data_IF_022360277931
#
_entry.id   IF_022360277931
#
_cell.length_a   1.000
_cell.length_b   1.000
_cell.length_c   1.000
_cell.angle_alpha   90.00
_cell.angle_beta   90.00
_cell.angle_gamma   90.00
#
_symmetry.space_group_name_H-M   'P 1'
#
loop_
_entity.id
_entity.type
_entity.pdbx_description
1 polymer ?
#
# COMPACT_ATOMS: atom_id res chain seq x y z
N UNK A 1 49.29 23.45 42.11
CA UNK A 1 48.60 22.50 42.91
C UNK A 1 48.59 20.99 42.78
N UNK A 2 49.56 20.61 43.62
CA UNK A 2 50.06 19.73 44.33
C UNK A 2 49.90 17.92 44.59
N UNK A 3 50.40 17.02 44.23
CA UNK A 3 50.99 16.23 44.61
C UNK A 3 50.16 14.75 43.86
N UNK A 4 50.85 13.88 43.41
CA UNK A 4 50.78 12.36 43.42
C UNK A 4 51.31 11.86 44.71
N UNK A 5 51.09 11.04 45.32
CA UNK A 5 51.72 10.14 45.95
C UNK A 5 51.27 8.27 45.82
N UNK A 6 51.77 7.57 45.96
CA UNK A 6 53.17 7.11 46.18
C UNK A 6 53.44 5.46 47.28
N UNK A 7 54.02 4.54 46.45
CA UNK A 7 54.18 3.20 47.32
C UNK A 7 53.31 1.85 46.84
N UNK A 8 53.37 0.87 46.42
CA UNK A 8 54.99 0.39 46.30
C UNK A 8 54.87 -1.60 46.47
N UNK A 9 55.44 -2.11 46.20
CA UNK A 9 56.13 -3.82 46.15
C UNK A 9 55.20 -5.01 46.56
N UNK A 10 56.43 -5.36 46.06
CA UNK A 10 56.14 -7.35 46.38
C UNK A 10 54.83 -8.34 46.14
N UNK A 11 55.12 -9.47 45.57
CA UNK A 11 56.36 -10.19 45.10
C UNK A 11 56.03 -11.73 44.97
N UNK A 12 56.64 -12.00 43.85
CA UNK A 12 56.92 -13.24 43.42
C UNK A 12 56.49 -14.15 44.16
N UNK A 13 56.43 -15.91 43.63
CA UNK A 13 56.21 -17.01 43.51
C UNK A 13 55.28 -18.08 44.22
N UNK A 14 55.49 -19.22 43.34
CA UNK A 14 55.76 -20.53 43.52
C UNK A 14 55.52 -21.40 42.14
N UNK A 15 55.96 -21.74 41.53
CA UNK A 15 55.77 -23.09 40.59
C UNK A 15 55.14 -24.49 41.20
N UNK A 16 54.49 -25.21 40.67
CA UNK A 16 54.74 -26.57 40.30
C UNK A 16 53.41 -27.51 40.07
N UNK A 17 53.77 -28.23 38.78
CA UNK A 17 53.26 -29.25 38.58
C UNK A 17 52.41 -30.50 39.00
N UNK A 18 51.54 -31.25 39.10
CA UNK A 18 51.71 -32.61 38.26
C UNK A 18 50.62 -33.15 38.00
N UNK A 19 49.81 -34.11 37.12
CA UNK A 19 49.02 -34.74 36.35
C UNK A 19 48.24 -35.82 37.27
N UNK A 20 47.07 -35.96 37.38
CA UNK A 20 46.74 -37.45 36.92
C UNK A 20 45.12 -37.14 36.72
N UNK A 21 44.63 -37.71 35.64
CA UNK A 21 43.01 -37.83 34.85
C UNK A 21 41.78 -38.74 35.57
N UNK A 22 41.07 -38.34 34.73
CA UNK A 22 39.88 -39.33 34.65
C UNK A 22 38.86 -38.67 33.47
N UNK A 23 38.48 -39.63 32.89
CA UNK A 23 37.55 -39.44 31.81
C UNK A 23 35.89 -39.01 32.23
N UNK A 24 35.39 -38.21 31.21
CA UNK A 24 34.21 -37.88 31.76
C UNK A 24 33.48 -38.69 29.74
N UNK A 25 32.65 -39.44 29.77
CA UNK A 25 31.76 -39.87 28.71
C UNK A 25 30.88 -38.31 28.09
N UNK A 26 31.26 -38.06 26.79
CA UNK A 26 29.97 -37.59 26.16
C UNK A 26 28.47 -38.56 25.69
N UNK A 27 27.37 -38.49 26.82
CA UNK A 27 26.71 -38.71 26.40
C UNK A 27 25.90 -38.27 25.24
N UNK A 28 26.32 -38.35 24.08
CA UNK A 28 25.26 -37.79 22.62
C UNK A 28 23.63 -37.58 23.14
N UNK A 29 23.03 -36.38 23.02
CA UNK A 29 21.85 -36.25 22.85
C UNK A 29 21.32 -35.99 21.43
N UNK A 30 20.79 -36.92 20.29
CA UNK A 30 20.43 -36.34 19.43
C UNK A 30 19.44 -35.36 18.87
N UNK A 31 20.01 -34.09 19.09
CA UNK A 31 19.17 -32.97 18.83
C UNK A 31 18.29 -33.26 17.42
N UNK A 32 16.50 -33.64 17.72
CA UNK A 32 16.03 -33.56 16.41
C UNK A 32 15.73 -32.63 15.72
N UNK A 33 16.22 -32.48 14.70
CA UNK A 33 15.63 -31.13 13.63
C UNK A 33 14.78 -30.67 13.71
N UNK A 34 14.49 -29.61 14.08
CA UNK A 34 13.37 -28.84 13.25
C UNK A 34 13.17 -28.64 12.09
N UNK A 35 11.87 -28.88 11.77
CA UNK A 35 11.47 -28.62 10.07
C UNK A 35 12.02 -27.39 9.77
N UNK A 36 13.09 -27.26 8.89
CA UNK A 36 13.66 -26.17 8.72
C UNK A 36 11.70 -25.09 8.00
N UNK A 37 11.82 -24.26 8.54
CA UNK A 37 10.81 -23.36 8.09
C UNK A 37 11.40 -22.27 7.03
N UNK A 38 11.34 -22.75 5.70
CA UNK A 38 11.49 -21.39 4.61
C UNK A 38 10.76 -20.66 4.75
N UNK A 39 11.22 -19.70 5.22
CA UNK A 39 10.75 -17.80 4.89
C UNK A 39 11.04 -18.15 3.59
N UNK A 40 9.68 -18.49 2.83
CA UNK A 40 9.64 -17.46 1.73
C UNK A 40 10.18 -16.30 1.29
N UNK A 41 11.33 -15.65 1.15
CA UNK A 41 11.20 -14.21 1.50
C UNK A 41 10.63 -13.18 0.37
N UNK A 42 9.44 -13.98 -0.24
CA UNK A 42 8.80 -13.33 -1.28
C UNK A 42 6.68 -12.96 -0.72
N UNK A 43 6.96 -13.32 0.60
CA UNK A 43 5.38 -13.22 0.73
C UNK A 43 5.40 -12.79 1.98
N UNK A 44 4.26 -11.66 2.18
CA UNK A 44 3.54 -10.90 3.12
C UNK A 44 2.82 -11.34 3.97
N UNK A 45 3.20 -11.60 5.48
CA UNK A 45 1.91 -12.37 6.32
C UNK A 45 0.80 -10.95 6.18
N UNK A 46 -0.63 -11.69 5.65
CA UNK A 46 -1.61 -11.22 5.35
C UNK A 46 -2.40 -11.22 6.64
N UNK A 47 -3.08 -10.36 7.17
CA UNK A 47 -4.26 -10.59 8.49
C UNK A 47 -5.17 -10.49 8.11
N UNK A 48 -5.67 -9.34 7.26
CA UNK A 48 -6.48 -9.46 6.38
C UNK A 48 -6.84 -9.33 5.23
N UNK A 49 -7.96 -9.16 4.59
CA UNK A 49 -8.12 -8.96 2.87
C UNK A 49 -9.24 -7.19 2.81
N UNK A 50 -8.92 -6.89 1.83
CA UNK A 50 -9.79 -5.63 1.78
C UNK A 50 -11.11 -6.50 1.12
N UNK A 51 -12.05 -5.50 1.86
CA UNK A 51 -13.66 -5.49 1.92
C UNK A 51 -13.74 -5.81 0.78
N UNK A 52 -14.83 -6.25 0.01
CA UNK A 52 -15.63 -5.34 -1.24
C UNK A 52 -16.81 -4.85 -1.09
N UNK A 53 -16.57 -3.63 -1.84
CA UNK A 53 -17.97 -3.00 -1.73
C UNK A 53 -18.85 -2.46 -2.69
N UNK A 54 -19.91 -2.16 -3.02
CA UNK A 54 -20.95 -1.52 -4.04
C UNK A 54 -20.17 -0.65 -5.02
N UNK A 55 -20.88 -1.13 -6.06
CA UNK A 55 -19.49 -0.33 -7.31
C UNK A 55 -20.47 1.15 -7.30
N UNK A 56 -22.06 1.39 -7.19
CA UNK A 56 -22.26 2.49 -7.03
C UNK A 56 -22.60 2.86 -8.21
N UNK A 57 -23.39 3.67 -8.57
CA UNK A 57 -24.60 3.99 -10.02
C UNK A 57 -23.51 4.71 -10.85
N UNK A 58 -22.54 4.75 -10.97
CA UNK A 58 -21.59 5.86 -11.73
C UNK A 58 -20.10 5.36 -12.14
N UNK A 59 -20.37 3.68 -12.39
CA UNK A 59 -19.43 3.27 -13.20
C UNK A 59 -19.49 3.42 -14.79
N UNK A 60 -18.40 3.41 -14.90
CA UNK A 60 -18.40 4.10 -16.21
C UNK A 60 -18.96 3.30 -17.42
N UNK A 61 -19.89 3.81 -18.38
CA UNK A 61 -21.03 2.93 -18.88
C UNK A 61 -20.21 3.18 -20.59
N UNK A 62 -19.40 3.85 -21.05
CA UNK A 62 -18.48 3.78 -22.04
C UNK A 62 -17.04 4.40 -21.50
N UNK A 63 -15.90 3.18 -21.71
CA UNK A 63 -14.79 3.65 -21.54
C UNK A 63 -14.04 4.85 -21.99
N UNK A 64 -13.90 5.61 -21.27
CA UNK A 64 -12.78 6.92 -21.93
C UNK A 64 -11.45 6.51 -22.42
N UNK A 65 -11.43 6.78 -23.78
CA UNK A 65 -10.22 6.52 -24.96
C UNK A 65 -9.07 7.03 -23.94
N UNK A 66 -8.77 8.07 -23.35
CA UNK A 66 -7.89 8.46 -22.00
C UNK A 66 -8.28 8.04 -20.94
N UNK A 67 -7.26 7.14 -20.63
CA UNK A 67 -7.28 6.14 -18.87
C UNK A 67 -5.82 5.97 -18.46
N UNK A 68 -4.94 6.52 -18.84
CA UNK A 68 -3.65 6.00 -17.92
C UNK A 68 -4.08 6.15 -16.72
N UNK A 69 -3.37 6.27 -15.72
CA UNK A 69 -2.95 6.38 -14.36
C UNK A 69 -2.54 7.78 -14.18
N UNK A 70 -2.81 9.05 -14.78
CA UNK A 70 -2.71 10.19 -14.79
C UNK A 70 -3.72 11.25 -14.79
N UNK A 71 -4.77 10.86 -14.24
CA UNK A 71 -6.57 11.57 -14.15
C UNK A 71 -5.91 13.25 -14.30
N UNK A 72 -4.76 13.81 -14.11
CA UNK A 72 -4.74 15.02 -13.90
C UNK A 72 -4.35 15.52 -15.52
N UNK A 73 -3.61 14.73 -16.19
CA UNK A 73 -3.12 14.66 -17.93
C UNK A 73 -4.41 14.46 -18.82
N UNK A 74 -5.02 14.85 -18.66
CA UNK A 74 -6.41 14.73 -19.87
C UNK A 74 -5.85 14.69 -21.83
N UNK A 75 -5.71 14.19 -21.83
CA UNK A 75 -5.64 14.55 -23.84
C UNK A 75 -6.49 15.23 -24.05
N UNK A 76 -6.16 16.48 -24.95
CA UNK A 76 -6.46 17.85 -24.79
C UNK A 76 -7.70 18.81 -23.90
N UNK A 77 -7.48 18.56 -22.45
CA UNK A 77 -7.47 19.79 -21.83
C UNK A 77 -6.63 20.91 -22.21
N UNK A 78 -7.75 21.82 -21.67
CA UNK A 78 -7.54 23.46 -21.64
C UNK A 78 -6.58 23.87 -21.15
N UNK A 79 -6.39 23.47 -20.01
CA UNK A 79 -5.58 23.79 -18.37
C UNK A 79 -5.30 22.23 -17.82
N UNK A 80 -4.99 22.61 -16.31
CA UNK A 80 -5.03 21.99 -15.44
C UNK A 80 -6.24 21.57 -14.66
N UNK A 81 -6.65 20.44 -14.32
CA UNK A 81 -7.77 19.78 -13.64
C UNK A 81 -7.58 20.62 -11.81
N UNK A 82 -9.14 21.52 -11.42
CA UNK A 82 -9.19 21.89 -10.35
C UNK A 82 -9.01 21.41 -9.11
N UNK A 83 -8.86 21.98 -7.74
CA UNK A 83 -8.65 21.14 -6.89
C UNK A 83 -7.61 20.76 -5.92
N UNK A 84 -7.12 19.85 -4.96
CA UNK A 84 -5.57 19.37 -4.56
C UNK A 84 -5.66 17.91 -5.21
N UNK A 85 -4.39 18.44 -5.86
CA UNK A 85 -3.91 17.03 -6.78
C UNK A 85 -3.04 15.98 -5.47
N UNK A 86 -3.46 15.22 -5.73
CA UNK A 86 -2.99 13.76 -5.18
C UNK A 86 -2.01 12.66 -5.33
N UNK A 87 -1.09 11.88 -4.90
CA UNK A 87 -0.70 10.47 -5.77
C UNK A 87 -0.96 9.48 -4.48
N UNK A 88 -1.44 8.75 -4.73
CA UNK A 88 -1.55 7.04 -4.08
C UNK A 88 -1.05 5.64 -4.74
N UNK A 89 -0.43 5.13 -4.57
CA UNK A 89 0.36 3.55 -4.33
C UNK A 89 -0.09 2.76 -3.49
N UNK A 90 0.63 1.48 -4.02
CA UNK A 90 0.30 0.33 -3.29
C UNK A 90 0.94 -0.81 -4.11
N UNK A 91 0.68 -1.79 -3.53
CA UNK A 91 1.25 -2.98 -3.69
C UNK A 91 -0.33 -3.70 -4.03
N UNK A 92 -0.55 -4.71 -4.95
CA UNK A 92 -1.67 -6.09 -5.20
C UNK A 92 -0.99 -7.22 -4.42
N UNK A 93 -1.95 -7.80 -3.56
CA UNK A 93 -1.30 -9.26 -3.11
C UNK A 93 -2.69 -10.46 -3.22
N UNK A 94 -2.25 -11.23 -3.14
CA UNK A 94 -3.20 -12.95 -3.02
C UNK A 94 -3.63 -13.03 -1.36
N UNK A 95 -4.60 -13.96 -1.16
CA UNK A 95 -4.47 -13.82 0.02
C UNK A 95 -3.42 -14.88 0.77
N UNK A 96 -2.01 -15.04 -0.19
CA UNK A 96 -1.20 -15.38 0.97
C UNK A 96 -0.11 -14.80 0.57
N UNK A 97 -0.39 -13.24 0.56
CA UNK A 97 0.44 -12.24 0.66
C UNK A 97 1.77 -12.34 -0.64
N UNK A 98 1.36 -13.58 -1.86
CA UNK A 98 2.33 -13.26 -2.65
C UNK A 98 2.23 -12.08 -3.62
N UNK A 99 2.36 -11.37 -4.40
CA UNK A 99 2.63 -9.94 -5.46
C UNK A 99 1.51 -10.72 -6.56
N UNK A 100 0.50 -9.94 -6.87
CA UNK A 100 -0.17 -10.02 -8.52
C UNK A 100 0.50 -8.80 -9.51
N UNK A 101 1.16 -9.37 -10.00
CA UNK A 101 1.36 -9.02 -11.24
C UNK A 101 0.86 -8.52 -12.37
N UNK A 102 0.83 -7.94 -13.55
CA UNK A 102 -0.19 -7.60 -14.72
C UNK A 102 -1.74 -8.10 -14.49
N UNK A 103 -2.04 -7.22 -13.50
CA UNK A 103 -3.67 -6.64 -12.77
C UNK A 103 -3.99 -5.32 -13.48
N UNK A 104 -4.93 -5.13 -13.85
CA UNK A 104 -5.14 -3.94 -14.11
C UNK A 104 -6.48 -3.31 -13.06
N UNK A 105 -5.82 -2.34 -12.39
CA UNK A 105 -6.64 -1.54 -11.48
C UNK A 105 -7.27 -0.40 -12.20
N UNK A 106 -8.45 -0.47 -12.23
CA UNK A 106 -9.42 0.98 -12.79
C UNK A 106 -9.80 1.77 -11.43
N UNK A 107 -9.50 2.82 -11.50
CA UNK A 107 -10.62 3.75 -10.74
C UNK A 107 -11.48 4.87 -10.94
N UNK A 108 -12.50 4.74 -10.58
CA UNK A 108 -13.07 6.04 -10.94
C UNK A 108 -14.02 6.75 -9.71
N UNK A 109 -13.82 8.13 -9.79
CA UNK A 109 -14.08 8.99 -8.91
C UNK A 109 -14.90 10.61 -9.49
N UNK A 110 -15.12 11.35 -8.87
CA UNK A 110 -15.77 12.31 -8.90
C UNK A 110 -14.35 13.44 -9.27
N UNK A 111 -14.71 14.83 -9.60
CA UNK A 111 -14.11 16.02 -9.71
C UNK A 111 -14.11 16.73 -8.44
N UNK A 112 -12.91 17.60 -8.21
CA UNK A 112 -13.13 18.81 -6.99
C UNK A 112 -14.09 19.02 -6.45
N UNK A 113 -15.36 19.13 -7.75
CA UNK A 113 -16.58 19.76 -7.36
C UNK A 113 -17.72 18.62 -6.52
N UNK A 114 -16.96 17.14 -6.91
CA UNK A 114 -18.02 16.12 -6.09
C UNK A 114 -18.84 15.73 -7.84
N UNK A 115 -18.88 15.92 -8.76
CA UNK A 115 -19.37 15.13 -9.81
C UNK A 115 -19.36 14.50 -10.66
N UNK A 116 -19.62 13.07 -11.12
CA UNK A 116 -19.17 12.39 -11.81
C UNK A 116 -19.52 12.56 -13.29
N UNK A 117 -18.65 11.55 -13.98
CA UNK A 117 -18.59 11.69 -15.42
C UNK A 117 -19.90 10.40 -15.70
N UNK A 118 -20.69 10.94 -15.85
CA UNK A 118 -21.86 9.75 -15.79
C UNK A 118 -22.91 11.09 -16.30
N UNK A 119 -23.75 10.39 -17.44
CA UNK A 119 -24.98 11.18 -17.94
C UNK A 119 -26.38 11.41 -16.68
N UNK A 120 -26.37 10.11 -16.09
CA UNK A 120 -27.89 10.51 -15.05
C UNK A 120 -26.24 11.29 -13.58
N UNK A 121 -25.74 12.03 -13.79
CA UNK A 121 -25.27 13.04 -12.60
C UNK A 121 -26.13 14.11 -13.03
N UNK A 122 -27.30 14.84 -11.60
CA UNK A 122 -28.13 15.87 -11.62
C UNK A 122 -26.87 17.31 -11.83
N UNK A 123 -25.72 16.88 -11.62
CA UNK A 123 -24.85 18.13 -12.01
C UNK A 123 -23.84 18.23 -12.67
N UNK A 124 -24.10 17.58 -13.63
CA UNK A 124 -22.97 17.36 -14.88
C UNK A 124 -22.69 18.76 -15.63
N UNK A 125 -23.62 19.70 -15.32
CA UNK A 125 -22.97 21.26 -16.30
C UNK A 125 -22.09 21.57 -15.01
N UNK A 126 -22.00 21.46 -14.31
CA UNK A 126 -20.44 21.81 -12.94
C UNK A 126 -19.47 20.85 -13.04
N UNK A 127 -19.52 19.85 -13.92
CA UNK A 127 -18.36 18.91 -14.13
C UNK A 127 -16.70 20.12 -14.56
N UNK A 128 -15.86 19.60 -14.23
CA UNK A 128 -14.77 19.91 -14.92
C UNK A 128 -13.91 19.28 -16.42
N UNK A 129 -14.08 20.19 -17.20
CA UNK A 129 -13.79 19.47 -18.40
C UNK A 129 -12.52 19.56 -18.61
N UNK A 130 -11.43 19.66 -17.93
CA UNK A 130 -9.76 18.99 -17.92
C UNK A 130 -9.50 17.95 -16.84
N UNK A 131 -10.76 17.64 -16.49
CA UNK A 131 -10.36 16.32 -15.52
C UNK A 131 -10.85 15.18 -15.99
N UNK A 132 -9.86 13.48 -15.64
CA UNK A 132 -10.26 12.39 -16.56
C UNK A 132 -11.64 11.66 -15.82
N UNK A 133 -11.46 11.90 -14.63
CA UNK A 133 -12.17 11.25 -13.78
C UNK A 133 -12.36 9.53 -14.17
N UNK A 134 -11.68 8.59 -14.86
CA UNK A 134 -11.34 7.51 -15.06
C UNK A 134 -10.07 7.20 -15.23
N UNK A 135 -9.44 6.24 -14.81
CA UNK A 135 -7.85 5.86 -14.90
C UNK A 135 -7.57 3.93 -14.44
N UNK A 136 -6.72 3.81 -15.24
CA UNK A 136 -6.04 1.95 -15.32
C UNK A 136 -4.53 1.95 -14.75
N UNK A 137 -4.22 1.49 -14.08
CA UNK A 137 -2.63 0.83 -13.95
C UNK A 137 -2.59 -0.42 -14.27
N UNK A 138 -1.56 -1.08 -14.34
CA UNK A 138 -0.95 -2.64 -14.80
C UNK A 138 -0.53 -2.40 -13.48
N UNK A 139 -0.43 -3.52 -13.20
CA UNK A 139 0.37 -4.09 -12.25
C UNK A 139 1.97 -4.16 -12.36
N UNK A 140 2.89 -3.79 -12.11
CA UNK A 140 4.57 -4.18 -12.15
C UNK A 140 4.44 -5.65 -12.03
N UNK A 141 5.82 -5.98 -12.31
CA UNK A 141 6.56 -7.70 -11.93
C UNK A 141 6.45 -7.41 -10.22
N UNK A 142 6.10 -6.40 -9.27
CA UNK A 142 6.24 -6.37 -7.75
C UNK A 142 4.86 -6.16 -7.44
N UNK A 143 3.72 -6.31 -8.21
CA UNK A 143 2.66 -6.17 -8.09
C UNK A 143 2.26 -4.62 -7.75
N UNK A 144 2.95 -3.51 -7.88
CA UNK A 144 2.96 -2.00 -7.38
C UNK A 144 1.89 -1.60 -8.45
N UNK A 145 1.50 -0.45 -8.26
CA UNK A 145 0.16 0.28 -9.04
C UNK A 145 0.53 1.98 -8.35
N UNK A 146 0.49 2.93 -9.18
CA UNK A 146 0.45 4.22 -8.97
C UNK A 146 -0.58 4.73 -9.50
N UNK A 147 -1.74 5.61 -8.40
CA UNK A 147 -2.30 7.26 -9.73
C UNK A 147 -2.11 8.40 -9.63
N UNK A 148 -2.10 8.97 -10.51
CA UNK A 148 -2.40 10.67 -10.01
C UNK A 148 -3.80 11.22 -10.40
N UNK A 149 -4.15 11.68 -9.50
CA UNK A 149 -5.19 12.12 -9.45
C UNK A 149 -5.70 13.16 -8.29
N UNK A 150 -7.13 14.16 -8.47
CA UNK A 150 -7.74 14.85 -7.83
C UNK A 150 -8.45 14.93 -6.98
N UNK A 151 -7.56 15.16 -5.46
CA UNK A 151 -8.75 14.80 -4.30
C UNK A 151 -10.46 14.98 -4.57
N UNK A 152 -11.28 13.74 -4.25
CA UNK A 152 -12.58 13.96 -4.89
C UNK A 152 -13.51 15.15 -3.99
N UNK A 153 -14.32 15.90 -5.01
CA UNK A 153 -15.12 16.28 -3.91
C UNK A 153 -16.06 15.83 -3.58
N UNK A 154 -16.20 16.95 -2.17
CA UNK A 154 -17.53 15.77 -1.32
C UNK A 154 -19.24 15.77 -1.82
N UNK A 155 -19.73 14.48 -2.13
CA UNK A 155 -20.98 14.38 -2.73
C UNK A 155 -21.68 13.45 -1.64
N UNK A 156 -23.12 14.34 -0.82
CA UNK A 156 -23.55 13.35 0.11
C UNK A 156 -24.73 12.77 -0.61
N UNK A 157 -25.01 12.15 0.11
CA UNK A 157 -24.61 11.66 1.79
C UNK A 157 -23.33 10.76 2.16
N UNK A 158 -22.73 10.73 1.00
CA UNK A 158 -21.16 9.81 0.67
C UNK A 158 -20.37 10.12 1.31
N UNK A 159 -19.20 10.29 2.06
CA UNK A 159 -17.78 10.36 2.38
C UNK A 159 -16.92 10.15 1.07
N UNK A 160 -15.90 10.80 1.18
CA UNK A 160 -15.21 11.17 -0.32
C UNK A 160 -14.36 9.91 -0.71
N UNK A 161 -14.12 9.65 -1.64
CA UNK A 161 -13.97 8.12 -1.85
C UNK A 161 -14.11 8.03 -3.66
N UNK A 162 -12.86 7.32 -3.81
CA UNK A 162 -12.48 6.71 -5.23
C UNK A 162 -12.40 5.32 -5.31
N UNK A 163 -13.67 5.20 -5.84
CA UNK A 163 -13.94 3.83 -6.40
C UNK A 163 -12.76 2.92 -7.39
N UNK A 164 -12.60 1.67 -6.80
CA UNK A 164 -11.73 0.67 -7.83
C UNK A 164 -12.40 -0.82 -8.22
N UNK A 165 -11.87 -1.33 -9.26
CA UNK A 165 -11.83 -2.50 -9.46
C UNK A 165 -10.44 -3.04 -9.50
N UNK A 166 -9.88 -3.97 -9.54
CA UNK A 166 -8.94 -5.31 -10.23
C UNK A 166 -9.41 -6.47 -10.92
N UNK A 167 -8.93 -6.58 -11.98
CA UNK A 167 -8.81 -7.39 -13.01
C UNK A 167 -7.84 -8.13 -13.27
N UNK A 168 -7.82 -9.15 -13.79
CA UNK A 168 -7.20 -10.04 -14.13
C UNK A 168 -7.43 -11.06 -15.19
N UNK A 169 -6.52 -11.52 -16.23
CA UNK A 169 -7.28 -11.82 -17.45
C UNK A 169 -8.78 -11.99 -17.95
N UNK A 170 -9.26 -10.38 -18.07
CA UNK A 170 -10.54 -10.11 -18.27
C UNK A 170 -11.55 -10.43 -16.93
N UNK A 171 -11.29 -11.89 -16.03
CA UNK A 171 -12.17 -11.45 -15.28
C UNK A 171 -11.85 -10.20 -14.13
N UNK A 172 -13.14 -9.89 -13.17
CA UNK A 172 -13.25 -8.93 -12.21
C UNK A 172 -12.79 -9.86 -10.73
N UNK A 173 -11.85 -9.54 -9.75
CA UNK A 173 -11.31 -10.35 -8.92
C UNK A 173 -12.34 -9.28 -7.38
N UNK A 174 -11.99 -7.97 -7.68
CA UNK A 174 -12.88 -7.21 -6.90
C UNK A 174 -13.37 -6.04 -7.17
N UNK A 175 -14.40 -5.68 -6.83
CA UNK A 175 -14.93 -4.23 -6.86
C UNK A 175 -14.95 -3.33 -5.35
N UNK A 176 -14.22 -2.46 -4.86
CA UNK A 176 -14.70 -1.59 -3.90
C UNK A 176 -13.83 -0.47 -4.12
N UNK A 177 -13.56 0.52 -2.58
CA UNK A 177 -13.54 1.76 -2.67
C UNK A 177 -12.33 2.08 -1.45
N UNK A 178 -11.46 3.11 -2.15
CA UNK A 178 -10.84 4.00 -1.07
C UNK A 178 -11.70 5.07 -0.50
N UNK A 179 -11.35 5.14 1.05
CA UNK A 179 -11.46 6.65 1.39
C UNK A 179 -10.27 7.22 1.83
N UNK A 180 -10.44 8.39 2.71
CA UNK A 180 -9.91 9.27 3.16
C UNK A 180 -9.37 9.75 4.73
N UNK A 181 -8.64 9.15 5.28
CA UNK A 181 -8.21 9.19 6.71
C UNK A 181 -8.93 10.55 7.34
N UNK A 182 -8.68 12.01 6.54
CA UNK A 182 -9.24 13.28 6.64
C UNK A 182 -10.62 13.28 6.79
N UNK A 183 -11.46 12.19 6.48
CA UNK A 183 -12.99 12.59 6.10
C UNK A 183 -13.84 11.41 7.12
N UNK A 184 -12.97 11.28 7.93
CA UNK A 184 -13.56 10.23 9.27
C UNK A 184 -14.65 9.71 8.86
N UNK A 185 -15.04 8.84 8.06
CA UNK A 185 -15.70 8.03 7.16
C UNK A 185 -16.29 6.87 7.84
N UNK A 186 -15.74 6.37 8.93
CA UNK A 186 -15.67 5.21 10.19
C UNK A 186 -15.98 3.83 9.12
N UNK A 187 -15.48 4.65 7.71
CA UNK A 187 -14.55 2.76 6.62
C UNK A 187 -13.71 1.90 7.12
N UNK A 188 -13.61 0.48 7.37
CA UNK A 188 -12.65 -0.22 7.73
C UNK A 188 -11.27 0.23 7.03
N UNK A 189 -10.38 0.25 8.18
CA UNK A 189 -8.85 0.66 7.93
C UNK A 189 -7.84 -0.13 6.46
N UNK A 190 -8.16 -1.19 5.84
CA UNK A 190 -8.19 -1.61 4.60
C UNK A 190 -8.33 -0.80 3.53
N UNK A 191 -9.46 0.10 3.50
CA UNK A 191 -9.69 1.07 3.00
C UNK A 191 -9.73 2.55 2.71
N UNK A 192 -8.63 3.00 3.73
CA UNK A 192 -8.42 4.08 4.64
C UNK A 192 -6.88 4.47 3.77
N UNK A 193 -6.79 5.75 2.84
CA UNK A 193 -5.76 6.42 2.55
C UNK A 193 -5.32 7.23 3.15
N UNK A 194 -4.02 7.36 4.06
CA UNK A 194 -3.73 8.53 4.66
C UNK A 194 -2.66 9.07 4.21
N UNK A 195 -2.95 10.72 3.36
CA UNK A 195 -1.99 11.46 2.66
C UNK A 195 -1.12 12.26 3.87
N UNK A 196 -0.07 12.32 3.71
CA UNK A 196 0.96 13.38 3.97
C UNK A 196 1.56 13.76 3.00
N UNK A 197 2.19 15.09 3.16
CA UNK A 197 3.08 16.03 1.95
C UNK A 197 3.90 15.62 1.60
N UNK A 198 4.52 15.59 0.39
CA UNK A 198 5.64 14.99 -0.35
C UNK A 198 5.92 15.59 -0.41
N UNK A 199 7.63 15.56 -0.53
CA UNK A 199 8.78 16.48 -1.09
C UNK A 199 8.32 17.91 -1.99
N UNK A 200 7.49 17.38 -3.12
CA UNK A 200 7.20 18.52 -3.84
C UNK A 200 6.20 19.28 -3.96
N UNK A 201 5.07 18.99 -2.46
CA UNK A 201 4.33 19.58 -1.88
C UNK A 201 2.85 18.75 -2.55
N UNK A 202 3.00 17.60 -2.91
CA UNK A 202 1.68 17.20 -3.45
C UNK A 202 1.56 15.68 -2.20
N UNK A 203 0.39 16.11 -2.12
CA UNK A 203 0.03 14.88 -0.73
C UNK A 203 -0.14 13.59 -1.63
N UNK A 204 0.93 12.97 -0.35
CA UNK A 204 1.01 10.99 -0.86
C UNK A 204 0.64 10.56 0.04
N UNK A 205 0.20 8.90 -0.66
CA UNK A 205 -0.65 7.73 -0.02
C UNK A 205 -0.58 6.60 -0.25
N UNK A 206 -0.30 5.92 0.45
CA UNK A 206 -0.22 4.05 0.29
C UNK A 206 -1.68 3.66 0.83
N UNK A 207 -1.87 2.83 -0.07
CA UNK A 207 -3.18 1.14 0.22
C UNK A 207 -2.62 -0.03 -0.69
N UNK A 208 -2.21 -0.75 0.21
CA UNK A 208 -2.16 -1.82 -0.65
C UNK A 208 -3.64 -2.63 -0.60
N UNK A 209 -3.58 -3.74 -2.16
CA UNK A 209 -5.00 -4.36 -1.71
C UNK A 209 -4.48 -5.85 -1.56
N UNK A 210 -5.52 -6.54 -0.72
CA UNK A 210 -5.24 -7.88 -0.82
C UNK A 210 -6.59 -8.23 -0.88
N UNK A 211 -6.23 -9.36 -1.91
CA UNK A 211 -7.33 -10.03 -2.44
C UNK A 211 -7.53 -11.46 -1.78
N UNK A 212 -8.86 -11.77 -1.56
CA UNK A 212 -9.12 -12.75 -0.80
C UNK A 212 -9.95 -14.08 -1.54
N UNK A 213 -8.70 -14.12 -3.17
CA UNK A 213 -8.26 -15.30 -3.63
C UNK A 213 -7.09 -15.07 -3.75
N UNK A 214 -7.27 -16.47 -4.14
CA UNK A 214 -5.31 -17.15 -5.20
C UNK A 214 -5.79 -16.54 -6.89
N UNK A 215 -5.85 -15.82 -7.64
CA UNK A 215 -5.57 -16.13 -8.63
C UNK A 215 -4.85 -17.03 -9.67
#
# INVERSE_FOLDING_TARGET
MRRANFFTWAATAVLATMLMGCAAEETGETAVANPSTTSNSDQIEVSYTTPAQQEGPYYTVDKPTDRDNDLTALDGATGAPAGEIIEFSGTLYDRNGRVIPNATIEIWQTDANGVYLHPDDPSTAQRDVNFQFYGEAVTDENGRYTFRTVFPGEYEPRPRHIHFKVKLDGETLITSQFYFASDNSGQPAPLIITLTPGEDGIQTGQRDIILNVVP
#
